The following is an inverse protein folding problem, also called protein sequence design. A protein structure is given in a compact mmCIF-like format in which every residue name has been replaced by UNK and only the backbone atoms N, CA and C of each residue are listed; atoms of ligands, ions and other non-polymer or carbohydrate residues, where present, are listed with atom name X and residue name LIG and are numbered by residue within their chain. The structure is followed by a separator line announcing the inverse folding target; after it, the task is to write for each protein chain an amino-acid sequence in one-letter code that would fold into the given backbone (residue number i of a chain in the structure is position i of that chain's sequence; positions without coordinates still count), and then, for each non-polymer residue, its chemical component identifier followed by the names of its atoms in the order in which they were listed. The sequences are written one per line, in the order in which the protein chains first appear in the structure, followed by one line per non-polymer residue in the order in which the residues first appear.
data_IF_903087091591
#
_entry.id   IF_903087091591
#
_cell.length_a   1.000
_cell.length_b   1.000
_cell.length_c   1.000
_cell.angle_alpha   90.00
_cell.angle_beta   90.00
_cell.angle_gamma   90.00
#
_symmetry.space_group_name_H-M   'P 1'
#
loop_
_entity.id
_entity.type
_entity.pdbx_description
1 polymer ?
#
# COMPACT_ATOMS: atom_id res chain seq x y z
N UNK A 1 65.03 -18.37 -15.27
CA UNK A 1 63.93 -18.25 -16.45
C UNK A 1 62.51 -17.75 -16.63
N UNK A 2 62.80 -16.13 -16.57
CA UNK A 2 61.42 -15.40 -16.37
C UNK A 2 60.56 -15.54 -17.70
N UNK A 3 59.34 -15.92 -18.07
CA UNK A 3 58.14 -16.27 -19.01
C UNK A 3 57.56 -14.82 -19.15
N UNK A 4 57.88 -14.59 -19.83
CA UNK A 4 57.24 -13.19 -20.55
C UNK A 4 55.71 -13.43 -21.14
N UNK A 5 54.98 -12.89 -20.29
CA UNK A 5 53.64 -13.66 -20.44
C UNK A 5 53.55 -11.92 -21.68
N UNK A 6 52.96 -12.59 -22.75
CA UNK A 6 52.28 -11.94 -24.31
C UNK A 6 51.30 -11.01 -24.45
N UNK A 7 51.42 -10.14 -24.62
CA UNK A 7 50.35 -8.78 -25.32
C UNK A 7 49.45 -9.25 -25.44
N UNK A 8 48.51 -9.99 -25.30
CA UNK A 8 47.33 -10.96 -26.20
C UNK A 8 46.18 -9.70 -26.15
N UNK A 9 46.02 -8.75 -27.25
CA UNK A 9 44.79 -7.78 -27.24
C UNK A 9 43.57 -8.50 -27.06
N UNK A 10 42.57 -8.33 -26.07
CA UNK A 10 41.15 -8.76 -25.67
C UNK A 10 39.99 -8.59 -26.77
N UNK A 11 40.43 -10.07 -27.45
CA UNK A 11 39.35 -10.11 -28.48
C UNK A 11 37.95 -10.50 -27.94
N UNK A 12 36.53 -9.44 -28.36
CA UNK A 12 35.28 -9.32 -28.01
C UNK A 12 34.68 -10.20 -28.74
N UNK A 13 33.71 -11.07 -27.99
CA UNK A 13 32.92 -11.66 -28.58
C UNK A 13 31.51 -12.20 -27.57
N UNK A 14 31.34 -13.64 -27.78
CA UNK A 14 29.81 -13.80 -27.21
C UNK A 14 30.10 -14.07 -25.87
N UNK A 15 29.66 -13.38 -24.93
CA UNK A 15 29.87 -13.81 -23.29
C UNK A 15 31.14 -12.89 -22.80
N UNK A 16 32.04 -12.13 -23.65
CA UNK A 16 33.13 -11.34 -23.52
C UNK A 16 33.28 -10.05 -24.14
N UNK A 17 32.47 -9.53 -22.83
CA UNK A 17 32.25 -7.87 -23.28
C UNK A 17 33.34 -6.59 -23.34
N UNK A 18 33.56 -5.62 -24.04
CA UNK A 18 34.40 -5.22 -24.24
C UNK A 18 35.14 -4.78 -23.01
N UNK A 19 36.31 -4.01 -22.99
CA UNK A 19 36.84 -3.71 -21.60
C UNK A 19 36.48 -2.45 -21.28
N UNK A 20 36.40 -1.66 -22.61
CA UNK A 20 36.31 0.09 -22.20
C UNK A 20 34.69 0.31 -21.55
N UNK A 21 33.65 -0.91 -21.85
CA UNK A 21 32.35 -0.37 -21.55
C UNK A 21 32.12 -1.29 -20.18
N UNK A 22 32.79 -2.30 -19.60
CA UNK A 22 32.38 -2.37 -18.61
C UNK A 22 32.76 -1.81 -16.86
N UNK A 23 31.76 -2.18 -16.16
CA UNK A 23 31.90 -1.89 -15.30
C UNK A 23 33.10 -2.53 -14.51
N UNK A 24 33.48 -1.12 -13.58
CA UNK A 24 34.02 -1.51 -12.55
C UNK A 24 34.09 -2.45 -11.59
N UNK A 25 34.65 -3.46 -10.59
CA UNK A 25 34.29 -4.27 -9.41
C UNK A 25 33.91 -3.32 -8.53
N UNK A 26 32.60 -3.51 -7.55
CA UNK A 26 32.56 -2.77 -6.66
C UNK A 26 31.41 -1.21 -7.37
N UNK A 27 31.48 -1.26 -8.47
CA UNK A 27 30.76 0.39 -9.18
C UNK A 27 29.55 -0.37 -10.08
N UNK A 28 28.33 -0.17 -9.69
CA UNK A 28 26.91 0.05 -10.23
C UNK A 28 26.61 0.70 -11.56
N UNK A 29 26.55 0.49 -12.76
CA UNK A 29 26.40 1.29 -13.55
C UNK A 29 25.21 1.94 -13.37
N UNK A 30 24.52 1.93 -12.47
CA UNK A 30 23.47 2.91 -11.81
C UNK A 30 23.65 3.00 -10.02
N UNK A 31 24.50 4.09 -9.85
CA UNK A 31 24.72 4.08 -8.36
C UNK A 31 23.74 4.75 -7.39
N UNK A 32 22.62 5.62 -8.30
CA UNK A 32 21.47 5.68 -7.51
C UNK A 32 20.62 4.71 -7.32
N UNK A 33 20.88 3.31 -7.80
CA UNK A 33 20.14 2.46 -7.86
C UNK A 33 18.36 2.41 -8.13
N UNK A 34 17.99 1.96 -7.81
CA UNK A 34 15.85 2.20 -7.81
C UNK A 34 16.01 3.41 -7.00
N UNK A 35 15.34 4.53 -7.54
CA UNK A 35 14.75 5.86 -6.87
C UNK A 35 13.95 5.15 -5.71
N UNK A 36 14.37 6.46 -4.50
CA UNK A 36 13.94 6.19 -3.10
C UNK A 36 12.50 6.30 -3.28
N UNK A 37 11.31 6.19 -3.14
CA UNK A 37 10.00 5.76 -2.80
C UNK A 37 9.75 5.51 -4.03
N UNK A 38 10.22 4.48 -4.94
CA UNK A 38 9.35 3.96 -5.69
C UNK A 38 7.84 3.58 -5.53
N UNK A 39 6.96 3.71 -6.34
CA UNK A 39 5.94 3.39 -6.67
C UNK A 39 5.61 1.52 -5.92
N UNK A 40 5.71 1.38 -4.97
CA UNK A 40 5.44 -0.11 -4.09
C UNK A 40 3.38 -0.40 -4.43
N UNK A 41 3.20 -1.68 -4.02
CA UNK A 41 1.98 -1.71 -3.97
C UNK A 41 1.31 -1.08 -2.65
N UNK A 42 1.91 -0.81 -1.39
CA UNK A 42 1.76 -0.33 -0.56
C UNK A 42 1.26 1.12 -0.66
N UNK A 43 2.21 1.81 -1.64
CA UNK A 43 1.99 3.53 -1.55
C UNK A 43 0.96 4.25 -2.28
N UNK A 44 0.86 2.96 -3.54
CA UNK A 44 -0.66 3.08 -4.51
C UNK A 44 -1.80 2.93 -4.00
N UNK A 45 -2.10 1.48 -2.70
CA UNK A 45 -3.14 1.15 -1.94
C UNK A 45 -3.66 2.51 -1.34
N UNK A 46 -2.57 2.79 -0.10
CA UNK A 46 -2.90 4.05 0.66
C UNK A 46 -3.39 5.21 -0.30
N UNK A 47 -2.78 5.76 -1.27
CA UNK A 47 -3.00 6.63 -2.01
C UNK A 47 -4.57 6.75 -2.77
N UNK A 48 -4.67 5.43 -3.17
CA UNK A 48 -6.34 5.03 -3.73
C UNK A 48 -7.41 5.34 -2.42
N UNK A 49 -7.24 4.78 -1.50
CA UNK A 49 -8.15 4.32 -0.04
C UNK A 49 -8.41 5.83 0.50
N UNK A 50 -7.24 7.05 0.57
CA UNK A 50 -7.19 8.28 1.17
C UNK A 50 -7.62 9.06 -0.05
N UNK A 51 -8.05 8.70 -1.51
CA UNK A 51 -8.62 9.66 -2.24
C UNK A 51 -9.68 10.15 -1.82
N UNK A 52 -10.06 11.51 -2.27
CA UNK A 52 -11.21 11.68 -1.71
C UNK A 52 -12.23 11.83 -3.38
N UNK A 53 -13.46 11.48 -2.29
CA UNK A 53 -14.58 11.35 -3.88
C UNK A 53 -15.61 12.06 -3.26
N UNK A 54 -16.46 12.08 -4.17
CA UNK A 54 -17.92 12.95 -3.81
C UNK A 54 -18.68 11.85 -4.44
N UNK A 55 -19.60 11.57 -2.69
CA UNK A 55 -21.03 10.83 -3.22
C UNK A 55 -21.90 11.52 -2.61
N UNK A 56 -23.35 10.89 -2.73
CA UNK A 56 -24.34 11.95 -2.75
C UNK A 56 -25.16 10.81 -1.55
N UNK A 57 -25.03 11.24 0.04
CA UNK A 57 -25.49 10.19 0.96
C UNK A 57 -26.39 11.07 1.54
N UNK A 58 -28.07 10.61 1.80
CA UNK A 58 -29.14 11.04 2.61
C UNK A 58 -29.41 12.62 1.56
N UNK A 59 -29.03 12.77 0.49
CA UNK A 59 -29.70 13.64 -0.80
C UNK A 59 -28.76 15.27 -0.43
N UNK A 60 -27.96 14.89 0.58
CA UNK A 60 -26.63 16.03 0.70
C UNK A 60 -25.25 14.94 0.03
N UNK A 61 -25.01 16.39 -0.80
CA UNK A 61 -22.88 15.76 -1.62
C UNK A 61 -22.12 16.10 -0.64
N UNK A 62 -21.44 14.66 -0.02
CA UNK A 62 -20.49 14.93 0.72
C UNK A 62 -19.15 14.51 0.22
N UNK A 63 -17.93 15.16 0.20
CA UNK A 63 -16.50 14.45 -0.15
C UNK A 63 -15.64 13.82 1.31
N UNK A 64 -15.64 12.35 1.17
CA UNK A 64 -15.13 11.51 1.47
C UNK A 64 -14.49 10.38 0.97
N UNK A 65 -14.05 9.88 1.47
CA UNK A 65 -12.73 8.90 1.31
C UNK A 65 -13.31 7.61 0.74
N UNK A 66 -12.22 6.87 -0.09
CA UNK A 66 -12.85 5.80 -0.98
C UNK A 66 -12.79 4.73 0.30
N UNK A 67 -11.37 4.78 1.17
CA UNK A 67 -11.80 3.61 2.32
C UNK A 67 -13.65 4.35 3.12
N UNK A 68 -13.46 5.08 3.52
CA UNK A 68 -14.84 5.17 4.20
C UNK A 68 -15.97 4.77 3.81
N UNK A 69 -16.47 5.06 2.37
CA UNK A 69 -17.42 4.67 1.67
C UNK A 69 -17.33 3.21 1.60
N UNK A 70 -15.60 2.56 1.75
CA UNK A 70 -15.80 1.51 1.53
C UNK A 70 -16.04 0.41 2.73
N UNK A 71 -15.86 1.39 3.55
CA UNK A 71 -16.46 0.41 5.09
C UNK A 71 -17.64 0.58 5.26
N UNK A 72 -18.79 2.10 4.73
CA UNK A 72 -20.01 2.02 4.67
C UNK A 72 -20.69 1.19 3.93
N UNK A 73 -20.06 0.22 2.80
CA UNK A 73 -21.13 -0.54 2.09
C UNK A 73 -20.52 -1.66 2.30
N UNK A 74 -19.62 -2.12 2.88
CA UNK A 74 -18.95 -3.66 3.80
C UNK A 74 -20.26 -3.87 4.61
N UNK A 75 -21.00 -2.51 5.84
CA UNK A 75 -21.26 -2.72 6.99
C UNK A 75 -22.75 -3.21 6.65
N UNK A 76 -23.28 -2.02 5.35
CA UNK A 76 -24.66 -2.26 4.95
C UNK A 76 -24.68 -4.16 4.26
N UNK A 77 -23.65 -4.09 3.34
CA UNK A 77 -23.71 -6.17 3.17
C UNK A 77 -23.72 -7.05 4.10
N UNK A 78 -22.91 -6.43 5.49
CA UNK A 78 -22.93 -7.06 6.49
C UNK A 78 -24.52 -7.24 7.22
N UNK A 79 -25.28 -5.91 7.27
CA UNK A 79 -26.29 -5.80 7.54
C UNK A 79 -27.42 -6.59 6.88
N UNK A 80 -27.71 -6.73 5.38
CA UNK A 80 -28.00 -6.90 4.85
C UNK A 80 -27.97 -8.58 4.76
N UNK A 81 -26.95 -9.17 5.37
CA UNK A 81 -27.08 -10.77 5.82
C UNK A 81 -26.43 -11.47 4.99
N UNK A 82 -25.14 -11.20 4.21
CA UNK A 82 -23.75 -11.33 3.75
C UNK A 82 -22.72 -12.45 5.14
N UNK A 83 -23.12 -13.15 5.20
CA UNK A 83 -22.13 -13.72 6.55
C UNK A 83 -20.33 -13.45 5.93
N UNK A 84 -20.06 -13.40 4.82
CA UNK A 84 -18.66 -12.49 4.59
C UNK A 84 -18.47 -11.66 5.03
N UNK A 85 -19.31 -10.84 4.92
CA UNK A 85 -19.43 -9.41 4.92
C UNK A 85 -19.15 -8.95 6.72
N UNK A 86 -20.09 -9.86 7.43
CA UNK A 86 -20.26 -9.90 8.54
C UNK A 86 -18.99 -10.56 9.49
N UNK A 87 -18.25 -11.58 8.63
CA UNK A 87 -17.00 -11.80 9.20
C UNK A 87 -15.76 -10.89 9.03
N UNK A 88 -15.62 -10.21 7.89
CA UNK A 88 -14.98 -9.28 7.78
C UNK A 88 -15.18 -7.89 9.25
N UNK A 89 -16.27 -7.97 8.84
CA UNK A 89 -16.47 -6.41 10.12
C UNK A 89 -16.10 -6.94 11.61
N UNK A 90 -15.73 -8.15 11.80
CA UNK A 90 -16.01 -8.63 13.32
C UNK A 90 -14.52 -9.04 13.24
N UNK A 91 -13.71 -9.51 12.42
CA UNK A 91 -12.42 -9.06 12.61
C UNK A 91 -11.59 -7.62 12.61
N UNK A 92 -12.88 -6.87 12.16
CA UNK A 92 -12.35 -5.07 12.49
C UNK A 92 -12.41 -4.82 13.52
N UNK A 93 -13.16 -5.71 14.57
CA UNK A 93 -13.73 -5.12 15.77
C UNK A 93 -12.59 -4.63 16.66
N UNK A 94 -11.72 -5.54 16.87
CA UNK A 94 -10.19 -5.73 18.06
C UNK A 94 -9.82 -4.62 17.92
N UNK A 95 -9.68 -3.88 16.58
CA UNK A 95 -9.12 -2.61 15.95
C UNK A 95 -9.16 -1.19 16.39
N UNK A 96 -11.13 -1.41 16.78
CA UNK A 96 -11.67 0.11 17.55
C UNK A 96 -11.33 0.39 18.73
N UNK A 97 -11.50 -0.93 19.39
CA UNK A 97 -11.07 -1.02 20.98
C UNK A 97 -9.35 -0.32 21.00
N UNK A 98 -8.40 -0.79 19.95
CA UNK A 98 -7.20 -0.50 20.37
C UNK A 98 -6.79 1.21 20.13
N UNK A 99 -7.60 1.79 18.96
CA UNK A 99 -7.90 3.01 18.62
C UNK A 99 -8.34 4.07 19.58
N UNK A 100 -9.52 3.54 20.76
CA UNK A 100 -10.03 4.19 21.93
C UNK A 100 -8.76 3.91 22.71
N UNK A 101 -8.14 3.06 23.02
CA UNK A 101 -7.08 2.58 24.10
C UNK A 101 -6.14 3.75 23.65
N UNK A 102 -5.50 4.13 22.43
CA UNK A 102 -4.50 5.52 22.29
C UNK A 102 -5.09 6.67 22.10
N UNK A 103 -6.26 7.16 22.79
CA UNK A 103 -6.70 8.52 23.44
C UNK A 103 -6.74 8.97 21.96
N UNK A 104 -7.13 8.52 20.48
CA UNK A 104 -7.48 9.36 19.32
C UNK A 104 -8.57 9.83 18.79
N UNK A 105 -9.83 9.17 19.87
CA UNK A 105 -10.58 9.28 19.20
C UNK A 105 -11.75 9.94 19.85
N UNK A 106 -11.76 11.50 19.58
CA UNK A 106 -13.48 12.09 20.02
C UNK A 106 -13.12 13.27 18.99
N UNK A 107 -13.94 12.79 17.60
CA UNK A 107 -14.51 14.16 16.94
C UNK A 107 -16.09 13.23 16.24
N UNK A 108 -16.99 13.36 17.11
CA UNK A 108 -17.96 13.15 16.97
C UNK A 108 -18.46 14.00 15.23
N UNK A 109 -19.57 13.25 14.59
CA UNK A 109 -19.24 14.22 13.44
C UNK A 109 -20.50 15.15 13.60
N UNK A 110 -19.87 15.72 13.57
CA UNK A 110 -20.50 17.34 13.64
C UNK A 110 -21.11 18.01 12.37
N UNK A 111 -22.63 17.92 12.48
CA UNK A 111 -23.33 18.30 11.31
C UNK A 111 -23.45 19.55 11.06
N UNK A 112 -22.01 20.18 10.40
CA UNK A 112 -22.34 21.29 9.85
C UNK A 112 -21.27 21.47 9.27
N UNK A 113 -20.93 22.68 7.75
CA UNK A 113 -20.02 22.73 6.57
C UNK A 113 -18.84 22.03 6.28
N UNK A 114 -18.85 22.50 4.75
CA UNK A 114 -17.66 21.41 4.10
C UNK A 114 -16.23 22.06 4.85
N UNK A 115 -15.41 20.61 5.06
CA UNK A 115 -14.08 21.46 5.78
C UNK A 115 -13.05 20.25 5.23
N UNK A 116 -12.02 20.33 4.93
CA UNK A 116 -11.70 19.12 4.06
C UNK A 116 -10.74 18.50 4.99
N UNK A 117 -11.45 17.43 4.81
CA UNK A 117 -10.26 16.07 5.43
C UNK A 117 -9.53 15.92 5.93
N UNK A 118 -10.19 15.17 7.11
CA UNK A 118 -10.43 15.11 8.77
C UNK A 118 -8.26 13.64 9.02
N UNK A 119 -8.03 14.17 9.89
CA UNK A 119 -6.41 13.61 10.19
C UNK A 119 -7.11 12.33 10.40
N UNK A 120 -8.26 11.95 11.29
CA UNK A 120 -8.13 10.33 11.39
C UNK A 120 -8.17 9.52 10.44
N UNK A 121 -8.80 9.53 8.93
CA UNK A 121 -8.90 8.66 8.25
C UNK A 121 -7.13 8.09 8.06
N UNK A 122 -6.21 9.20 8.31
CA UNK A 122 -5.09 9.11 7.94
C UNK A 122 -4.30 8.09 8.82
N UNK A 123 -4.82 8.17 10.19
CA UNK A 123 -4.12 7.13 11.15
C UNK A 123 -4.98 6.04 11.21
N UNK A 124 -6.43 5.59 10.66
CA UNK A 124 -6.81 4.75 10.20
C UNK A 124 -6.43 4.02 9.37
N UNK A 125 -6.11 4.60 8.55
CA UNK A 125 -5.07 3.73 7.20
C UNK A 125 -3.66 3.32 7.71
N UNK A 126 -3.01 4.31 8.69
CA UNK A 126 -1.19 4.08 8.91
C UNK A 126 -1.48 2.90 10.04
N UNK A 127 -2.99 2.29 11.06
CA UNK A 127 -3.18 1.50 11.28
C UNK A 127 -3.48 0.16 10.45
N UNK A 128 -3.95 0.46 9.46
CA UNK A 128 -4.69 -1.12 8.71
C UNK A 128 -3.28 -1.25 7.49
N UNK A 129 -2.30 -0.38 7.75
CA UNK A 129 -1.06 -0.46 6.73
C UNK A 129 -0.65 -1.66 7.75
N UNK A 130 -0.09 -1.47 8.89
CA UNK A 130 0.62 -2.46 10.03
C UNK A 130 -0.33 -3.41 10.00
N UNK A 131 -1.45 -3.28 10.20
CA UNK A 131 -2.58 -5.43 9.82
C UNK A 131 -2.76 -5.80 8.69
N UNK A 132 -1.51 -5.23 7.00
CA UNK A 132 -1.32 -5.97 6.22
C UNK A 132 -0.06 -6.72 6.42
N UNK A 133 0.67 -5.42 7.35
CA UNK A 133 2.37 -6.17 7.32
C UNK A 133 2.55 -7.31 8.60
N UNK A 134 1.47 -7.35 9.51
CA UNK A 134 1.50 -8.03 10.63
C UNK A 134 0.78 -9.57 10.06
N UNK A 135 0.28 -9.57 8.66
CA UNK A 135 -0.26 -10.53 8.19
C UNK A 135 -1.77 -10.93 8.71
N UNK A 136 -2.41 -9.89 9.55
CA UNK A 136 -3.47 -10.44 10.15
C UNK A 136 -5.09 -10.26 9.12
N UNK A 137 -5.01 -9.93 7.77
CA UNK A 137 -5.60 -9.58 6.68
C UNK A 137 -4.97 -10.88 5.37
N UNK A 138 -5.50 -11.79 5.50
CA UNK A 138 -5.14 -12.77 4.27
C UNK A 138 -6.23 -12.24 3.06
N UNK A 139 -5.66 -11.46 1.98
CA UNK A 139 -6.69 -11.49 1.07
C UNK A 139 -6.18 -12.21 -0.11
N UNK A 140 -5.52 -13.57 0.00
CA UNK A 140 -5.23 -14.57 -1.17
C UNK A 140 -5.99 -15.91 -0.62
N UNK A 141 -7.19 -15.44 -0.57
CA UNK A 141 -8.56 -16.58 -0.75
C UNK A 141 -8.36 -16.32 -2.12
N UNK A 142 -7.59 -16.89 -3.21
CA UNK A 142 -7.46 -17.15 -4.53
C UNK A 142 -8.69 -17.92 -4.78
N UNK A 143 -9.71 -18.08 -5.78
CA UNK A 143 -10.78 -19.15 -6.01
C UNK A 143 -10.06 -20.48 -6.74
N UNK A 144 -10.14 -21.26 -5.80
CA UNK A 144 -10.02 -22.70 -6.05
C UNK A 144 -11.60 -23.34 -6.26
N UNK A 145 -12.82 -22.84 -7.51
CA UNK A 145 -13.64 -23.37 -8.09
C UNK A 145 -13.73 -24.05 -9.44
N UNK A 146 -13.45 -25.46 -9.25
CA UNK A 146 -13.95 -26.30 -10.28
C UNK A 146 -14.41 -26.15 -11.67
#
# INVERSE_FOLDING_TARGET
MARRRSDGTYEVGYGRPPVATRFKPGQSGNPRGRPKGAKNVDTILRAVLMQQITVLEGGKRRKITVFEVFLKRLSKQALEGDPKSGDKMIRLLPYLKKIEASGDATAAPDEGEDDAGRDGDRDMLRYFAQMVRDGALDLDDEEEAQ
#
